data_IF_255004853376
#
_entry.id   IF_255004853376
#
_cell.length_a   1.000
_cell.length_b   1.000
_cell.length_c   1.000
_cell.angle_alpha   90.00
_cell.angle_beta   90.00
_cell.angle_gamma   90.00
#
_symmetry.space_group_name_H-M   'P 1'
#
loop_
_entity.id
_entity.type
_entity.pdbx_description
1 polymer ?
#
# COMPACT_ATOMS: atom_id res chain seq x y z
N UNK A 1 -11.45 -24.73 4.68
CA UNK A 1 -11.19 -24.34 4.27
C UNK A 1 -10.43 -22.56 5.28
N UNK A 2 -9.07 -22.90 5.32
CA UNK A 2 -8.32 -21.61 5.85
C UNK A 2 -8.60 -20.38 5.77
N UNK A 3 -9.68 -19.80 6.36
CA UNK A 3 -9.17 -17.96 6.01
C UNK A 3 -8.63 -17.63 6.39
N UNK A 4 -7.33 -16.97 6.07
CA UNK A 4 -6.40 -16.17 6.39
C UNK A 4 -6.85 -14.67 7.37
N UNK A 5 -6.99 -14.18 8.59
CA UNK A 5 -7.40 -13.31 8.93
C UNK A 5 -6.87 -11.65 9.00
N UNK A 6 -6.17 -11.37 7.45
CA UNK A 6 -5.59 -10.12 7.90
C UNK A 6 -6.43 -9.17 6.78
N UNK A 7 -7.67 -9.24 6.51
CA UNK A 7 -7.75 -7.69 5.75
C UNK A 7 -9.56 -7.13 6.55
N UNK A 8 -8.84 -6.07 6.88
CA UNK A 8 -9.83 -4.76 7.21
C UNK A 8 -10.83 -4.78 6.24
N UNK A 9 -11.81 -5.21 6.54
CA UNK A 9 -13.29 -5.40 5.76
C UNK A 9 -13.37 -5.28 4.04
N UNK A 10 -11.83 -6.68 3.59
CA UNK A 10 -11.72 -6.45 2.26
C UNK A 10 -10.50 -5.83 1.32
N UNK A 11 -10.36 -4.97 2.02
CA UNK A 11 -8.92 -3.86 1.55
C UNK A 11 -7.36 -4.09 1.81
N UNK A 12 -7.25 -4.82 0.93
CA UNK A 12 -5.56 -5.07 0.63
C UNK A 12 -4.87 -3.56 1.54
N UNK A 13 -4.08 -3.93 2.48
CA UNK A 13 -3.11 -3.14 3.25
C UNK A 13 -1.94 -3.14 2.99
N UNK A 14 -0.78 -2.45 3.22
CA UNK A 14 0.87 -2.83 3.31
C UNK A 14 0.80 -3.54 4.98
N UNK A 15 1.77 -4.55 4.94
CA UNK A 15 2.14 -5.54 5.96
C UNK A 15 2.62 -4.60 7.05
N UNK A 16 1.92 -4.64 7.94
CA UNK A 16 2.59 -3.67 9.26
C UNK A 16 2.29 -2.53 9.36
N UNK A 17 1.56 -2.09 8.55
CA UNK A 17 0.96 -0.50 8.61
C UNK A 17 -0.95 -0.75 8.52
N UNK A 18 -1.48 0.46 8.99
CA UNK A 18 -2.69 0.71 8.39
C UNK A 18 -3.13 1.39 7.10
N UNK A 19 -2.23 1.43 6.15
CA UNK A 19 -2.08 2.62 5.16
C UNK A 19 -2.62 1.19 3.99
N UNK A 20 -3.61 1.88 2.89
CA UNK A 20 -4.62 0.67 2.35
C UNK A 20 -3.37 0.83 0.91
N UNK A 21 -3.61 0.03 0.33
CA UNK A 21 -2.61 -0.14 -1.00
C UNK A 21 -3.11 0.62 -2.24
N UNK A 22 -4.70 0.81 -2.33
CA UNK A 22 -5.25 2.12 -2.71
C UNK A 22 -4.84 3.57 -2.56
N UNK A 23 -4.45 4.02 -1.24
CA UNK A 23 -3.46 5.46 -1.11
C UNK A 23 -2.71 5.21 -2.00
N UNK A 24 -1.87 4.74 -2.44
CA UNK A 24 -0.44 4.36 -3.05
C UNK A 24 -0.89 4.43 -4.46
N UNK A 25 -2.04 4.25 -4.81
CA UNK A 25 -2.16 4.32 -6.13
C UNK A 25 -3.29 5.05 -6.62
N UNK A 26 -4.00 5.63 -5.66
CA UNK A 26 -4.33 7.28 -5.78
C UNK A 26 -3.51 8.27 -6.14
N UNK A 27 -2.32 8.01 -5.27
CA UNK A 27 -1.19 9.17 -6.00
C UNK A 27 -0.63 8.60 -6.84
N UNK A 28 -0.81 7.53 -7.35
CA UNK A 28 0.43 7.69 -8.92
C UNK A 28 -1.08 8.23 -9.99
N UNK A 29 -2.24 7.61 -10.05
CA UNK A 29 -3.20 8.19 -10.61
C UNK A 29 -2.95 10.05 -10.67
N UNK A 30 -2.69 10.35 -9.66
CA UNK A 30 -3.12 12.08 -9.50
C UNK A 30 -1.66 12.60 -10.03
N UNK A 31 -0.95 11.87 -10.74
CA UNK A 31 0.31 12.05 -11.29
C UNK A 31 1.74 12.28 -10.03
N UNK A 32 1.64 12.02 -8.69
CA UNK A 32 2.78 11.83 -7.86
C UNK A 32 3.49 10.64 -8.30
N UNK A 33 4.59 10.99 -7.34
CA UNK A 33 5.70 9.97 -7.92
C UNK A 33 5.16 8.75 -6.30
N UNK A 34 6.57 7.75 -6.04
CA UNK A 34 6.28 6.58 -5.22
C UNK A 34 7.13 7.51 -4.19
N UNK A 35 8.35 8.44 -4.22
CA UNK A 35 8.92 8.87 -3.31
C UNK A 35 7.80 9.55 -2.27
N UNK A 36 6.94 10.46 -3.49
CA UNK A 36 6.15 11.19 -2.54
C UNK A 36 5.18 10.66 -1.48
N UNK A 37 4.87 9.53 -1.99
CA UNK A 37 3.98 8.90 -1.49
C UNK A 37 4.55 7.88 0.15
N UNK A 38 5.58 7.76 -0.26
CA UNK A 38 6.68 7.28 1.00
C UNK A 38 7.17 8.39 2.18
N UNK A 39 7.03 9.74 1.58
CA UNK A 39 7.28 10.95 2.33
C UNK A 39 6.52 11.28 3.33
N UNK A 40 4.66 11.18 3.11
CA UNK A 40 3.84 10.97 3.55
C UNK A 40 3.45 9.70 4.65
N UNK A 41 3.48 8.36 3.77
CA UNK A 41 3.74 7.37 4.74
C UNK A 41 4.51 6.88 4.76
N UNK A 42 6.55 7.36 5.80
CA UNK A 42 7.18 6.63 5.77
C UNK A 42 7.47 5.18 6.61
N UNK A 43 6.18 4.68 7.31
CA UNK A 43 6.01 3.22 7.73
C UNK A 43 5.44 2.50 6.67
N UNK A 44 5.60 2.87 5.39
CA UNK A 44 5.43 1.57 4.34
C UNK A 44 6.69 1.85 3.98
N UNK A 45 7.24 0.48 3.64
CA UNK A 45 8.45 0.06 3.26
C UNK A 45 8.42 0.30 1.65
N UNK A 46 9.89 0.64 0.98
CA UNK A 46 9.66 0.86 -0.45
C UNK A 46 10.18 0.09 -0.76
N UNK A 47 10.06 -1.57 -0.63
CA UNK A 47 10.07 -2.82 -1.23
C UNK A 47 8.78 -2.93 -1.54
N UNK A 48 7.86 -2.94 -0.06
CA UNK A 48 7.01 -3.40 -0.25
C UNK A 48 5.83 -2.53 -1.00
N UNK A 49 5.89 -0.96 -1.74
CA UNK A 49 5.57 -0.29 -2.44
C UNK A 49 5.94 -0.70 -3.92
N UNK A 50 6.98 -0.98 -4.41
CA UNK A 50 7.45 -1.39 -5.32
C UNK A 50 6.63 -2.59 -5.87
N UNK A 51 6.48 -3.62 -4.83
CA UNK A 51 5.77 -4.96 -4.81
C UNK A 51 4.88 -5.11 -5.39
N UNK A 52 3.93 -3.79 -4.95
CA UNK A 52 2.55 -3.58 -5.54
C UNK A 52 2.42 -2.91 -7.16
N UNK A 53 3.47 -2.71 -7.02
CA UNK A 53 3.00 -2.14 -8.66
C UNK A 53 3.50 -3.60 -9.80
N UNK A 54 3.93 -4.35 -9.69
CA UNK A 54 4.23 -5.85 -10.12
C UNK A 54 3.63 -7.00 -10.19
N UNK A 55 2.06 -6.78 -9.34
CA UNK A 55 1.16 -7.59 -8.96
C UNK A 55 -0.24 -7.34 -9.77
#
# INVERSE_FOLDING_TARGET
>A
MHCSKDILGGVPVFRGTRVPIQNMIDYLEAGDSIDTFLEDFPTVKKEQAILALVK
#
